data_IF_945317868370
#
_entry.id   IF_945317868370
#
_cell.length_a   1.000
_cell.length_b   1.000
_cell.length_c   1.000
_cell.angle_alpha   90.00
_cell.angle_beta   90.00
_cell.angle_gamma   90.00
#
_symmetry.space_group_name_H-M   'P 1'
#
loop_
_entity.id
_entity.type
_entity.pdbx_description
1 polymer ?
#
# COMPACT_ATOMS: atom_id res chain seq x y z
N UNK A 1 26.94 31.76 -7.31
CA UNK A 1 27.56 30.40 -7.51
C UNK A 1 28.41 30.03 -6.07
N UNK A 2 28.59 31.01 -4.93
CA UNK A 2 28.30 30.17 -3.63
C UNK A 2 27.31 29.35 -2.58
N UNK A 3 26.25 30.12 -2.97
CA UNK A 3 24.97 29.36 -2.36
C UNK A 3 24.49 27.81 -2.73
N UNK A 4 25.23 27.45 -3.71
CA UNK A 4 24.44 26.37 -4.20
C UNK A 4 25.64 24.69 -3.68
N UNK A 5 26.84 25.26 -3.58
CA UNK A 5 27.45 24.07 -2.91
C UNK A 5 27.51 24.02 -1.38
N UNK A 6 27.19 25.21 -0.43
CA UNK A 6 26.87 24.82 1.10
C UNK A 6 25.35 24.08 1.17
N UNK A 7 24.41 24.35 0.36
CA UNK A 7 23.08 23.61 0.19
C UNK A 7 23.24 21.85 0.13
N UNK A 8 24.47 21.76 -1.12
CA UNK A 8 25.00 20.38 -1.18
C UNK A 8 25.98 19.95 0.29
N UNK A 9 26.48 20.60 0.74
CA UNK A 9 27.10 20.34 1.76
C UNK A 9 26.30 20.14 3.04
N UNK A 10 25.42 20.55 3.41
CA UNK A 10 24.75 20.61 4.24
C UNK A 10 23.71 19.20 4.10
N UNK A 11 23.18 18.98 2.95
CA UNK A 11 22.18 17.62 3.11
C UNK A 11 23.21 16.89 2.79
N UNK A 12 24.64 16.54 2.50
CA UNK A 12 25.45 15.68 2.64
C UNK A 12 25.66 15.14 3.66
N UNK A 13 26.28 16.14 4.67
CA UNK A 13 26.36 15.80 6.68
C UNK A 13 25.30 15.47 6.98
N UNK A 14 23.65 15.52 6.58
CA UNK A 14 22.78 14.60 7.59
C UNK A 14 22.48 13.23 6.72
N UNK A 15 23.13 12.85 5.38
CA UNK A 15 22.46 12.11 4.70
C UNK A 15 23.65 10.42 5.56
N UNK A 16 24.73 11.26 6.23
CA UNK A 16 25.06 9.94 6.57
C UNK A 16 24.53 9.24 8.51
N UNK A 17 23.57 10.06 8.65
CA UNK A 17 22.76 9.68 9.83
C UNK A 17 21.82 8.86 9.56
N UNK A 18 21.43 8.33 8.33
CA UNK A 18 20.37 7.65 8.47
C UNK A 18 20.25 5.98 8.15
N UNK A 19 19.44 5.28 8.85
CA UNK A 19 19.81 4.09 8.68
C UNK A 19 19.72 3.46 7.39
N UNK A 20 20.47 2.48 6.60
CA UNK A 20 20.57 2.01 5.34
C UNK A 20 20.55 0.87 5.26
N UNK A 21 20.09 0.32 4.78
CA UNK A 21 19.92 -1.56 4.49
C UNK A 21 20.61 -1.98 3.16
N UNK A 22 20.95 -2.98 3.05
CA UNK A 22 21.70 -3.38 1.21
C UNK A 22 20.68 -4.12 1.08
N UNK A 23 19.88 -4.45 -0.34
CA UNK A 23 19.26 -5.19 -0.93
C UNK A 23 19.82 -6.14 -1.53
N UNK A 24 20.05 -7.67 -1.66
CA UNK A 24 20.65 -8.48 -2.58
C UNK A 24 19.73 -8.56 -3.50
N UNK A 25 20.23 -8.50 -5.15
CA UNK A 25 19.80 -8.86 -6.10
C UNK A 25 19.47 -10.14 -6.17
N UNK A 26 18.24 -10.35 -5.98
CA UNK A 26 17.72 -12.03 -6.83
C UNK A 26 18.22 -12.22 -7.99
N UNK A 27 18.74 -10.95 -8.76
CA UNK A 27 19.61 -11.62 -10.43
C UNK A 27 20.63 -12.16 -10.73
N UNK A 28 21.18 -12.45 -9.45
CA UNK A 28 22.88 -12.84 -9.59
C UNK A 28 23.34 -14.09 -9.05
N UNK A 29 22.33 -14.61 -8.45
CA UNK A 29 22.57 -16.31 -7.85
C UNK A 29 21.76 -17.24 -9.42
N UNK A 30 22.77 -17.83 -10.01
CA UNK A 30 21.49 -18.63 -11.13
C UNK A 30 22.16 -19.79 -10.42
N UNK A 31 22.25 -20.18 -9.28
CA UNK A 31 23.09 -21.37 -8.71
C UNK A 31 21.75 -22.05 -7.33
N UNK A 32 20.89 -20.83 -7.39
CA UNK A 32 19.82 -21.32 -6.31
C UNK A 32 18.51 -22.48 -7.05
N UNK A 33 18.71 -23.11 -7.23
CA UNK A 33 17.75 -24.44 -7.69
C UNK A 33 17.55 -24.81 -6.36
N UNK A 34 16.56 -24.08 -5.61
CA UNK A 34 15.63 -24.97 -4.88
C UNK A 34 14.33 -25.45 -5.49
N UNK A 35 14.85 -27.15 -5.60
CA UNK A 35 14.01 -27.63 -5.74
C UNK A 35 12.58 -27.78 -5.35
N UNK A 36 11.94 -27.69 -6.39
CA UNK A 36 10.04 -28.47 -6.17
C UNK A 36 9.21 -27.85 -5.58
N UNK A 37 8.53 -26.65 -6.17
CA UNK A 37 7.21 -26.84 -5.69
C UNK A 37 6.49 -26.55 -7.17
N UNK A 38 5.76 -27.26 -7.74
CA UNK A 38 4.68 -26.68 -8.73
C UNK A 38 3.97 -25.27 -9.13
N UNK A 39 4.47 -24.64 -8.31
CA UNK A 39 3.55 -23.47 -7.29
C UNK A 39 4.47 -21.99 -8.53
N UNK A 40 5.13 -21.88 -9.68
CA UNK A 40 5.17 -20.95 -10.47
C UNK A 40 4.86 -19.88 -10.53
N UNK A 41 5.00 -18.88 -10.07
CA UNK A 41 4.24 -17.07 -9.56
C UNK A 41 3.32 -17.11 -10.92
N UNK A 42 2.36 -16.41 -10.68
CA UNK A 42 1.16 -16.11 -11.48
C UNK A 42 1.52 -15.17 -12.70
N UNK A 43 1.90 -15.45 -13.87
CA UNK A 43 1.97 -14.69 -15.47
C UNK A 43 3.46 -15.32 -15.59
N UNK A 44 4.41 -16.27 -14.92
CA UNK A 44 5.61 -16.57 -15.44
C UNK A 44 5.99 -16.15 -16.70
N UNK A 45 5.25 -16.76 -17.33
CA UNK A 45 5.39 -17.14 -18.85
C UNK A 45 5.18 -15.84 -19.67
N UNK A 46 4.40 -14.57 -19.17
CA UNK A 46 4.47 -13.62 -19.78
C UNK A 46 5.69 -13.03 -19.52
N UNK A 47 5.82 -12.08 -21.41
CA UNK A 47 7.31 -11.29 -20.97
C UNK A 47 6.85 -9.92 -20.70
N UNK A 48 7.74 -9.09 -20.20
CA UNK A 48 7.93 -8.00 -19.99
C UNK A 48 7.56 -6.77 -20.78
N UNK A 49 6.96 -5.77 -19.93
CA UNK A 49 5.96 -5.19 -20.53
C UNK A 49 7.06 -3.77 -21.44
N UNK A 50 7.63 -3.12 -22.19
CA UNK A 50 8.83 -2.48 -22.94
C UNK A 50 8.25 -1.36 -22.27
N UNK A 51 7.03 -0.72 -22.48
CA UNK A 51 6.48 0.72 -21.30
C UNK A 51 6.60 0.56 -19.90
N UNK A 52 7.16 -0.55 -19.23
CA UNK A 52 7.30 -0.36 -17.86
C UNK A 52 8.37 -0.75 -17.23
N UNK A 53 9.65 -0.77 -18.45
CA UNK A 53 11.13 -1.10 -18.36
C UNK A 53 11.65 0.58 -16.81
N UNK A 54 11.19 1.93 -16.91
CA UNK A 54 11.80 2.77 -16.40
C UNK A 54 10.63 2.92 -14.83
N UNK A 55 9.73 1.74 -14.92
CA UNK A 55 8.74 1.78 -13.69
C UNK A 55 9.37 1.23 -12.65
N UNK A 56 9.73 1.59 -11.30
CA UNK A 56 10.08 0.77 -9.84
C UNK A 56 9.00 0.30 -8.90
N UNK A 57 9.22 -0.63 -8.36
CA UNK A 57 8.83 -0.94 -6.91
C UNK A 57 9.60 -0.36 -5.84
N UNK A 58 9.14 0.13 -5.37
CA UNK A 58 9.31 0.33 -4.05
C UNK A 58 8.31 -0.75 -2.72
N UNK A 59 9.02 -1.57 -1.78
CA UNK A 59 8.83 -1.89 -1.20
C UNK A 59 8.41 -0.94 0.29
N UNK A 60 7.31 -0.81 0.54
CA UNK A 60 6.73 -0.07 2.03
C UNK A 60 6.44 -0.91 3.07
N UNK A 61 7.24 -0.45 4.11
CA UNK A 61 6.63 -1.42 5.43
C UNK A 61 6.24 -0.47 6.45
N UNK A 62 5.48 -0.49 7.12
CA UNK A 62 4.83 0.15 8.85
C UNK A 62 5.65 -0.63 9.97
N UNK A 63 6.54 -0.51 10.55
CA UNK A 63 6.99 -1.12 11.49
C UNK A 63 6.37 -0.36 12.75
N UNK A 64 6.10 -1.21 13.89
CA UNK A 64 5.50 -0.78 15.22
C UNK A 64 6.52 -0.40 16.22
N UNK A 65 7.52 0.41 16.15
CA UNK A 65 8.49 0.51 16.88
C UNK A 65 8.10 1.84 17.99
N UNK A 66 7.83 1.27 18.83
CA UNK A 66 7.30 2.33 19.58
C UNK A 66 8.00 3.53 20.67
N UNK A 67 9.38 3.32 20.23
CA UNK A 67 10.62 4.30 20.91
C UNK A 67 9.95 5.96 21.09
N UNK A 68 9.20 6.31 20.37
CA UNK A 68 8.40 7.62 20.18
C UNK A 68 6.96 7.67 20.39
N UNK A 69 6.75 6.58 20.94
CA UNK A 69 4.99 6.39 21.45
C UNK A 69 5.27 6.98 22.94
N UNK A 70 4.93 7.92 23.36
CA UNK A 70 4.71 8.77 24.67
C UNK A 70 3.60 8.24 24.53
N UNK A 71 3.81 7.13 26.25
CA UNK A 71 2.93 5.73 26.70
C UNK A 71 1.94 7.01 27.73
N UNK A 72 2.28 7.84 27.85
CA UNK A 72 0.76 8.93 28.07
C UNK A 72 -0.31 9.37 27.23
N UNK A 73 0.13 9.33 25.79
CA UNK A 73 -0.79 9.78 24.72
C UNK A 73 -1.92 8.27 24.75
N UNK A 74 -2.60 9.08 24.44
CA UNK A 74 -4.05 8.58 24.01
C UNK A 74 -4.58 8.12 22.90
N UNK A 75 -3.70 8.16 21.82
CA UNK A 75 -3.36 7.70 20.45
C UNK A 75 -2.56 6.60 20.49
N UNK A 76 -1.66 6.69 21.17
CA UNK A 76 0.00 5.68 21.08
C UNK A 76 -0.45 4.70 22.57
N UNK A 77 -1.10 5.14 23.49
CA UNK A 77 -1.18 4.50 24.99
C UNK A 77 -1.60 3.24 24.54
N UNK A 78 -0.87 1.91 24.95
CA UNK A 78 -1.21 0.59 24.46
C UNK A 78 -0.22 0.13 23.68
N UNK A 79 0.76 0.45 22.97
CA UNK A 79 1.43 -0.07 22.09
C UNK A 79 2.35 -0.42 22.55
N UNK A 80 2.64 -0.02 24.18
CA UNK A 80 3.52 -0.70 24.79
C UNK A 80 5.08 -0.93 24.75
N UNK A 81 6.18 -1.18 25.69
CA UNK A 81 7.70 -1.84 25.03
C UNK A 81 7.70 -2.74 24.19
N UNK A 82 7.37 -3.36 23.15
CA UNK A 82 7.55 -4.43 22.07
C UNK A 82 8.56 -4.82 21.53
N UNK A 83 9.44 -4.05 21.98
CA UNK A 83 11.02 -5.02 21.74
C UNK A 83 10.99 -5.96 22.27
N UNK A 84 10.71 -6.65 23.34
CA UNK A 84 10.80 -8.38 23.97
C UNK A 84 9.73 -9.13 23.08
N UNK A 85 9.27 -8.54 22.20
CA UNK A 85 8.07 -9.22 21.69
C UNK A 85 8.55 -10.05 19.94
N UNK A 86 9.44 -8.90 19.27
CA UNK A 86 10.11 -9.05 18.08
C UNK A 86 9.33 -7.93 17.28
N UNK A 87 10.25 -7.61 16.22
CA UNK A 87 9.31 -6.56 15.22
C UNK A 87 8.40 -7.30 14.23
N UNK A 88 7.50 -5.91 14.49
CA UNK A 88 6.87 -6.59 13.39
C UNK A 88 5.81 -5.44 12.39
N UNK A 89 5.74 -6.06 11.07
CA UNK A 89 4.78 -5.12 10.16
C UNK A 89 3.60 -5.59 9.97
N UNK A 90 2.74 -4.34 10.49
CA UNK A 90 1.25 -4.22 10.29
C UNK A 90 0.24 -3.82 8.79
N UNK A 91 1.95 -3.34 8.08
CA UNK A 91 1.48 -2.27 6.43
C UNK A 91 2.68 -3.02 5.59
N UNK A 92 2.45 -3.86 4.63
CA UNK A 92 3.50 -4.22 3.77
C UNK A 92 2.76 -3.68 2.20
N UNK A 93 3.51 -3.21 1.31
CA UNK A 93 2.66 -2.21 0.00
C UNK A 93 3.72 -2.50 -0.71
N UNK A 94 3.59 -2.92 -1.83
CA UNK A 94 4.21 -2.23 -3.24
C UNK A 94 3.63 -1.04 -3.85
N UNK A 95 4.73 0.10 -3.43
CA UNK A 95 3.89 1.32 -4.71
C UNK A 95 4.77 1.14 -5.99
N UNK A 96 4.10 0.62 -6.75
CA UNK A 96 5.26 1.09 -8.43
C UNK A 96 4.85 2.18 -9.28
N UNK A 97 5.78 2.66 -9.35
CA UNK A 97 6.03 4.62 -9.82
C UNK A 97 6.70 4.33 -11.45
N UNK A 98 5.98 4.99 -12.18
CA UNK A 98 6.31 4.96 -13.70
C UNK A 98 6.61 6.75 -14.03
N UNK A 99 7.97 6.84 -13.58
CA UNK A 99 8.20 8.41 -14.24
C UNK A 99 7.59 9.08 -15.25
N UNK A 100 7.99 7.99 -16.59
CA UNK A 100 7.90 8.22 -18.01
C UNK A 100 6.34 8.41 -18.25
N UNK A 101 5.76 7.79 -17.65
CA UNK A 101 3.86 8.16 -17.61
C UNK A 101 3.14 8.73 -16.85
N UNK A 102 4.36 8.83 -15.80
CA UNK A 102 3.67 9.70 -14.28
C UNK A 102 2.62 9.37 -13.99
N UNK A 103 2.53 8.01 -13.63
CA UNK A 103 1.57 6.90 -13.08
C UNK A 103 2.25 6.04 -12.00
N UNK A 104 1.53 5.96 -11.08
CA UNK A 104 1.13 5.27 -9.49
C UNK A 104 0.34 3.87 -9.43
N UNK A 105 0.76 2.68 -8.73
CA UNK A 105 -0.33 2.11 -8.42
C UNK A 105 0.10 1.46 -7.12
N UNK A 106 -0.78 0.93 -6.40
CA UNK A 106 -0.26 0.60 -4.82
C UNK A 106 -0.93 -1.24 -4.96
N UNK A 107 -0.41 -2.13 -4.46
CA UNK A 107 -0.48 -3.08 -3.78
C UNK A 107 -0.03 -3.62 -2.42
N UNK A 108 -0.99 -3.89 -1.94
CA UNK A 108 -0.92 -4.23 -0.38
C UNK A 108 -1.09 -5.67 0.15
N UNK A 109 -0.44 -6.20 0.88
CA UNK A 109 -0.31 -7.51 1.41
C UNK A 109 -0.67 -7.37 2.82
N UNK A 110 -2.31 -8.31 2.73
CA UNK A 110 -2.75 -8.46 4.03
C UNK A 110 -1.21 -9.33 4.99
N UNK A 111 -1.34 -8.60 6.17
CA UNK A 111 0.14 -9.42 6.91
C UNK A 111 -0.19 -10.83 7.38
N UNK A 112 -1.73 -11.50 7.73
CA UNK A 112 -1.64 -12.69 7.42
C UNK A 112 -1.58 -13.70 6.30
N UNK A 113 -1.61 -12.83 5.19
CA UNK A 113 -1.07 -14.25 4.31
C UNK A 113 0.28 -15.56 4.34
N UNK A 114 -0.61 -16.22 4.61
CA UNK A 114 0.02 -17.61 4.42
C UNK A 114 0.77 -18.01 2.91
N UNK A 115 2.13 -17.84 3.41
CA UNK A 115 3.04 -18.00 2.23
C UNK A 115 4.23 -19.04 2.22
N UNK A 116 5.29 -19.53 1.65
CA UNK A 116 6.38 -20.43 1.91
C UNK A 116 7.14 -19.26 2.50
N UNK A 117 7.95 -18.68 3.55
CA UNK A 117 9.04 -18.25 3.61
C UNK A 117 10.23 -17.99 3.16
N UNK A 118 11.03 -17.06 2.42
CA UNK A 118 12.24 -17.61 2.01
C UNK A 118 13.58 -17.96 3.03
N UNK A 119 14.47 -18.71 2.44
CA UNK A 119 15.48 -19.27 3.41
C UNK A 119 14.83 -20.34 4.47
N UNK A 120 13.53 -20.51 4.26
CA UNK A 120 13.25 -22.01 5.09
C UNK A 120 12.01 -22.45 4.46
N UNK A 121 11.75 -23.47 4.59
CA UNK A 121 11.28 -24.65 4.33
C UNK A 121 9.79 -24.73 4.55
N UNK A 122 9.68 -23.62 5.39
CA UNK A 122 7.91 -23.73 6.18
C UNK A 122 7.42 -22.36 5.40
N UNK A 123 5.92 -23.15 5.81
CA UNK A 123 4.81 -21.65 5.15
C UNK A 123 4.55 -21.20 6.39
N UNK A 124 4.58 -19.92 6.26
CA UNK A 124 3.76 -19.08 7.51
C UNK A 124 3.58 -17.38 7.16
N UNK A 125 2.36 -16.35 8.34
CA UNK A 125 2.18 -15.51 7.94
C UNK A 125 3.39 -14.78 7.26
N UNK A 126 3.14 -13.92 5.89
CA UNK A 126 3.82 -12.93 5.63
C UNK A 126 4.79 -11.75 6.53
N UNK A 127 4.22 -11.64 7.30
CA UNK A 127 4.65 -10.36 8.19
C UNK A 127 5.80 -11.33 9.11
N UNK A 128 5.82 -12.28 9.49
CA UNK A 128 7.05 -13.25 9.89
C UNK A 128 8.23 -13.50 9.34
N UNK A 129 8.13 -12.90 8.23
CA UNK A 129 9.40 -12.76 6.96
C UNK A 129 10.45 -10.88 7.41
N UNK A 130 9.49 -10.36 8.26
CA UNK A 130 9.60 -8.77 8.24
C UNK A 130 10.78 -8.71 9.40
N UNK A 131 11.67 -7.90 9.07
CA UNK A 131 12.98 -7.07 9.52
C UNK A 131 13.24 -6.10 9.09
N UNK A 132 13.21 -4.84 10.12
CA UNK A 132 13.03 -3.84 9.38
C UNK A 132 15.01 -3.50 8.86
N UNK A 133 15.72 -3.98 9.38
CA UNK A 133 17.27 -3.83 9.56
C UNK A 133 17.59 -5.05 8.53
N UNK A 134 16.99 -5.94 8.11
CA UNK A 134 17.21 -6.99 7.14
C UNK A 134 15.97 -7.52 6.22
N UNK A 135 15.25 -6.77 5.37
CA UNK A 135 14.15 -6.67 4.71
C UNK A 135 14.25 -7.73 3.60
N UNK A 136 15.91 -8.25 3.31
CA UNK A 136 16.30 -9.18 1.92
C UNK A 136 15.06 -10.56 2.38
N UNK A 137 14.61 -11.19 3.18
CA UNK A 137 14.00 -12.69 3.69
C UNK A 137 12.00 -12.22 3.29
N UNK A 138 11.71 -10.55 3.29
CA UNK A 138 10.85 -10.31 2.78
C UNK A 138 10.47 -10.04 1.49
N UNK A 139 11.28 -9.67 0.88
CA UNK A 139 11.62 -9.16 -0.29
C UNK A 139 12.14 -10.50 -1.31
N UNK A 140 12.48 -11.38 -0.64
CA UNK A 140 12.70 -12.88 -1.68
C UNK A 140 11.12 -13.30 -1.54
N UNK A 141 10.61 -13.13 -0.34
CA UNK A 141 9.25 -14.11 -0.09
C UNK A 141 8.48 -13.25 -0.78
N UNK A 142 8.18 -12.08 -1.04
CA UNK A 142 7.36 -11.31 -1.86
C UNK A 142 7.76 -11.71 -3.93
N UNK A 143 9.12 -11.54 -4.06
CA UNK A 143 9.89 -12.46 -5.56
C UNK A 143 8.66 -13.68 -5.26
N UNK A 144 9.33 -15.03 -5.05
CA UNK A 144 8.87 -16.27 -4.64
C UNK A 144 7.19 -16.34 -4.85
N UNK A 145 6.51 -15.68 -4.18
CA UNK A 145 5.34 -15.79 -3.90
C UNK A 145 4.04 -15.46 -4.66
N UNK A 146 5.33 -14.21 -5.51
CA UNK A 146 4.20 -13.51 -6.56
C UNK A 146 4.96 -12.90 -7.18
N UNK A 147 6.30 -13.17 -7.73
CA UNK A 147 6.85 -12.98 -9.01
C UNK A 147 7.24 -11.79 -8.76
N UNK A 148 7.14 -10.52 -8.28
CA UNK A 148 7.14 -9.30 -8.05
C UNK A 148 8.57 -8.77 -7.51
N UNK A 149 9.24 -8.20 -8.28
CA UNK A 149 10.48 -7.47 -8.03
C UNK A 149 10.50 -6.65 -7.10
N UNK A 150 11.65 -6.11 -6.27
CA UNK A 150 11.69 -5.06 -5.50
C UNK A 150 12.79 -4.57 -6.08
N UNK A 151 12.97 -2.51 -6.29
CA UNK A 151 13.71 -2.19 -6.62
C UNK A 151 14.40 -1.41 -5.76
N UNK A 152 13.29 -0.91 -4.79
CA UNK A 152 13.82 -0.28 -3.37
C UNK A 152 12.76 -0.60 -2.16
N UNK A 153 13.51 -0.32 -1.08
CA UNK A 153 12.56 -0.67 0.09
C UNK A 153 12.69 0.75 1.27
N UNK A 154 11.62 1.24 1.50
CA UNK A 154 11.58 2.06 2.80
C UNK A 154 10.59 1.65 3.85
N UNK A 155 10.99 1.31 4.71
CA UNK A 155 10.34 1.27 6.40
C UNK A 155 10.22 2.72 6.88
N UNK A 156 8.58 2.56 7.29
CA UNK A 156 7.94 3.58 8.39
C UNK A 156 7.85 3.43 9.54
N UNK A 157 8.68 3.66 10.29
CA UNK A 157 8.14 3.54 11.96
C UNK A 157 7.06 4.73 12.17
N UNK A 158 6.51 4.62 13.52
CA UNK A 158 5.58 5.72 14.31
C UNK A 158 6.14 7.19 13.87
N UNK A 159 7.33 7.43 14.79
CA UNK A 159 8.10 8.60 14.55
C UNK A 159 8.03 9.31 13.13
N UNK A 160 8.73 8.40 12.61
CA UNK A 160 8.80 8.82 11.07
C UNK A 160 7.22 9.05 10.02
N UNK A 161 6.44 8.53 10.15
CA UNK A 161 5.20 8.37 10.37
C UNK A 161 5.07 9.49 10.48
N UNK A 162 4.90 10.39 11.62
CA UNK A 162 3.87 11.43 12.34
C UNK A 162 5.07 12.71 12.05
N UNK A 163 6.12 12.74 11.75
CA UNK A 163 7.10 14.09 11.30
C UNK A 163 6.74 13.84 9.97
N UNK A 164 6.73 12.93 9.16
CA UNK A 164 6.18 13.02 7.69
C UNK A 164 4.80 13.75 7.57
N UNK A 165 3.62 13.77 8.40
CA UNK A 165 2.67 13.89 8.29
C UNK A 165 3.08 15.81 9.57
N UNK A 166 3.27 16.07 9.88
CA UNK A 166 3.52 17.47 9.90
C UNK A 166 4.69 17.80 9.15
N UNK A 167 5.34 18.18 8.88
CA UNK A 167 6.17 18.60 7.40
C UNK A 167 5.43 18.39 6.16
N UNK A 168 4.48 17.84 5.67
CA UNK A 168 2.99 18.46 5.42
C UNK A 168 2.35 19.55 5.57
N UNK A 169 2.23 20.05 6.78
CA UNK A 169 1.13 20.57 7.40
C UNK A 169 -0.06 20.03 7.84
N UNK A 170 0.22 18.84 7.97
CA UNK A 170 -1.12 17.54 8.22
C UNK A 170 -1.59 17.24 6.44
N UNK A 171 -2.69 16.37 7.22
CA UNK A 171 -3.44 15.74 5.74
C UNK A 171 -4.79 15.84 5.84
N UNK A 172 -5.82 16.09 5.32
CA UNK A 172 -7.14 16.78 4.99
C UNK A 172 -7.57 15.01 4.94
N UNK A 173 -8.45 15.32 6.03
CA UNK A 173 -9.45 13.96 5.32
C UNK A 173 -11.18 13.96 5.79
N UNK A 174 -11.78 13.98 4.80
CA UNK A 174 -13.46 14.66 4.69
C UNK A 174 -14.11 13.63 5.16
N UNK A 175 -14.90 13.48 6.57
CA UNK A 175 -15.58 12.48 6.98
C UNK A 175 -17.17 12.53 6.83
N UNK A 176 -18.22 11.81 6.34
CA UNK A 176 -19.86 11.99 6.49
C UNK A 176 -20.24 12.03 7.43
N UNK A 177 -19.59 11.01 8.80
CA UNK A 177 -20.24 10.89 9.93
C UNK A 177 -19.16 11.08 10.92
N UNK A 178 -19.59 11.05 11.99
CA UNK A 178 -18.99 11.10 13.68
C UNK A 178 -18.28 9.39 13.55
N UNK A 179 -16.46 9.74 13.82
CA UNK A 179 -15.61 8.26 13.89
C UNK A 179 -15.39 8.33 14.44
N UNK A 180 -15.17 6.75 14.93
CA UNK A 180 -14.32 6.82 16.08
C UNK A 180 -13.40 5.50 16.58
N UNK A 181 -12.69 5.32 16.82
CA UNK A 181 -12.12 3.98 17.20
C UNK A 181 -11.42 4.10 18.47
N UNK A 182 -12.32 3.42 19.85
CA UNK A 182 -11.46 3.94 21.10
C UNK A 182 -10.48 2.94 21.20
N UNK A 183 -9.66 1.81 20.64
CA UNK A 183 -8.47 0.96 20.81
C UNK A 183 -7.34 1.98 20.26
N UNK A 184 -7.58 2.99 19.15
CA UNK A 184 -6.68 3.89 18.86
C UNK A 184 -6.51 5.40 19.33
N UNK A 185 -7.96 5.36 20.35
CA UNK A 185 -8.40 6.59 20.60
C UNK A 185 -8.49 7.32 18.97
N UNK A 186 -8.69 7.18 17.85
CA UNK A 186 -8.76 8.20 16.82
C UNK A 186 -10.24 8.16 17.27
N UNK A 187 -10.55 9.66 17.34
CA UNK A 187 -12.01 10.38 17.16
C UNK A 187 -12.19 11.67 16.37
N UNK A 188 -13.16 11.47 15.21
CA UNK A 188 -13.83 13.13 14.77
C UNK A 188 -15.19 12.81 15.01
N UNK A 189 -15.52 14.36 16.17
CA UNK A 189 -16.87 13.73 16.56
C UNK A 189 -17.98 14.93 15.62
N UNK A 190 -16.94 15.77 14.82
CA UNK A 190 -18.12 16.40 13.81
C UNK A 190 -17.32 16.09 11.99
N UNK A 191 -18.35 15.48 11.46
CA UNK A 191 -18.27 15.44 9.84
C UNK A 191 -17.95 16.73 9.40
N UNK A 192 -16.98 16.45 8.38
CA UNK A 192 -16.38 17.63 7.61
C UNK A 192 -15.05 17.14 7.22
N UNK A 193 -13.78 18.00 6.45
CA UNK A 193 -12.98 18.25 6.39
C UNK A 193 -12.20 18.51 7.24
N UNK A 194 -11.60 17.68 8.02
CA UNK A 194 -10.63 17.23 9.24
C UNK A 194 -8.86 17.39 8.90
N UNK A 195 -8.40 18.49 9.01
CA UNK A 195 -6.78 18.16 9.42
C UNK A 195 -6.44 17.42 10.27
N UNK A 196 -6.06 16.45 9.50
CA UNK A 196 -4.98 15.36 10.65
C UNK A 196 -3.50 15.87 10.93
N UNK A 197 -3.10 15.81 12.10
CA UNK A 197 -2.02 15.78 12.97
C UNK A 197 -1.11 14.51 12.50
N UNK A 198 0.24 14.18 13.15
CA UNK A 198 0.52 13.35 12.84
C UNK A 198 0.17 12.34 14.33
N UNK A 199 -0.38 12.62 15.33
CA UNK A 199 -0.87 11.12 16.40
C UNK A 199 -2.37 11.06 15.37
N UNK A 200 -3.50 12.17 15.07
CA UNK A 200 -4.14 11.69 14.67
C UNK A 200 -4.46 10.67 13.85
N UNK A 201 -3.27 11.02 12.68
CA UNK A 201 -3.20 10.64 11.06
C UNK A 201 -2.62 8.84 11.88
N UNK A 202 -1.98 8.48 12.73
CA UNK A 202 -1.43 7.32 13.08
C UNK A 202 -2.46 6.71 13.94
N UNK A 203 -3.46 7.28 14.91
CA UNK A 203 -4.87 6.74 15.36
C UNK A 203 -5.43 6.42 14.05
N UNK A 204 -5.88 7.09 13.07
CA UNK A 204 -7.01 6.29 12.02
C UNK A 204 -6.00 5.63 11.32
N UNK A 205 -5.02 5.48 10.68
CA UNK A 205 -4.24 4.14 10.04
C UNK A 205 -4.35 3.03 10.72
N UNK A 206 -3.96 2.98 12.01
CA UNK A 206 -4.02 1.64 12.88
C UNK A 206 -5.54 1.05 13.26
N UNK A 207 -6.60 1.74 13.26
CA UNK A 207 -7.99 1.47 13.25
C UNK A 207 -8.19 0.24 12.67
N UNK A 208 -8.83 -0.68 13.21
CA UNK A 208 -9.24 -1.82 12.81
C UNK A 208 -10.36 -2.22 13.27
N UNK A 209 -10.46 -3.22 14.10
CA UNK A 209 -11.82 -3.92 14.73
C UNK A 209 -12.52 -3.01 16.26
N UNK A 210 -12.04 -1.63 15.73
CA UNK A 210 -12.57 -0.84 16.36
C UNK A 210 -13.01 0.10 15.92
N UNK A 211 -13.08 0.44 14.55
CA UNK A 211 -13.29 1.48 13.79
C UNK A 211 -14.81 1.23 13.59
N UNK A 212 -15.50 2.30 14.13
CA UNK A 212 -17.24 2.65 14.31
C UNK A 212 -17.51 4.10 13.94
N UNK A 213 -18.58 4.56 13.06
CA UNK A 213 -19.48 5.70 12.65
C UNK A 213 -21.04 5.53 13.35
N UNK A 214 -20.92 6.22 13.08
CA UNK A 214 -22.15 6.97 13.54
C UNK A 214 -23.31 6.86 12.57
N UNK A 215 -24.50 6.22 12.50
CA UNK A 215 -25.36 5.80 11.33
C UNK A 215 -26.54 6.92 11.26
N UNK A 216 -26.84 7.85 10.77
CA UNK A 216 -27.77 8.97 11.24
C UNK A 216 -28.75 8.24 11.05
N UNK A 217 -29.11 7.26 10.36
CA UNK A 217 -30.62 6.92 9.67
C UNK A 217 -30.83 5.52 11.41
N UNK A 218 -30.29 4.75 11.27
CA UNK A 218 -30.36 3.66 12.79
C UNK A 218 -30.49 5.32 13.47
N UNK A 219 -29.76 5.79 13.80
CA UNK A 219 -29.11 6.73 15.45
C UNK A 219 -28.13 5.45 16.11
N UNK A 220 -27.28 4.51 15.49
CA UNK A 220 -26.31 4.16 16.27
C UNK A 220 -24.99 3.97 15.65
N UNK A 221 -24.08 3.74 16.76
CA UNK A 221 -22.61 3.18 16.02
C UNK A 221 -22.68 2.47 15.74
N UNK A 222 -22.47 2.05 14.33
CA UNK A 222 -22.21 0.78 13.61
C UNK A 222 -20.64 0.38 13.61
N UNK A 223 -19.90 -0.41 13.52
CA UNK A 223 -18.42 -1.17 13.34
C UNK A 223 -18.42 -1.51 11.84
N UNK A 224 -17.12 -0.93 11.58
CA UNK A 224 -16.39 -1.27 10.07
C UNK A 224 -16.57 -3.13 10.29
N UNK A 225 -17.30 -3.70 9.50
CA UNK A 225 -17.34 -5.43 9.57
C UNK A 225 -16.14 -6.16 8.69
N UNK A 226 -15.73 -5.10 7.64
CA UNK A 226 -13.97 -5.35 7.55
C UNK A 226 -12.98 -5.95 7.95
N UNK A 227 -13.14 -5.01 9.33
CA UNK A 227 -11.79 -5.53 10.09
C UNK A 227 -10.18 -4.95 9.27
N UNK A 228 -9.61 -5.88 9.60
CA UNK A 228 -8.08 -5.81 8.54
C UNK A 228 -8.10 -5.15 7.46
N UNK A 229 -9.19 -5.82 6.41
CA UNK A 229 -9.12 -5.00 5.01
C UNK A 229 -9.40 -3.48 4.62
N UNK A 230 -10.12 -3.43 5.81
CA UNK A 230 -10.88 -1.74 6.29
C UNK A 230 -9.64 -0.87 6.46
N UNK A 231 -8.96 -1.61 7.00
CA UNK A 231 -7.59 -1.04 7.44
C UNK A 231 -6.62 -0.47 6.55
N UNK A 232 -6.37 -1.73 5.56
CA UNK A 232 -5.19 -1.57 4.43
C UNK A 232 -6.26 -0.97 3.49
N UNK A 233 -7.55 -0.87 3.08
CA UNK A 233 -8.21 0.52 2.36
C UNK A 233 -7.72 1.89 2.96
N UNK A 234 -8.16 2.12 4.20
CA UNK A 234 -7.94 3.33 5.21
C UNK A 234 -6.55 3.81 4.40
N UNK A 235 -5.13 2.89 5.22
CA UNK A 235 -4.16 3.05 4.79
C UNK A 235 -3.82 3.54 3.25
N UNK A 236 -4.31 2.44 2.43
CA UNK A 236 -4.15 2.85 0.76
C UNK A 236 -4.78 4.70 0.37
N UNK A 237 -6.01 5.15 0.83
CA UNK A 237 -6.62 5.98 1.14
C UNK A 237 -5.71 6.98 1.63
N UNK A 238 -5.18 7.06 3.34
CA UNK A 238 -4.06 7.95 3.35
C UNK A 238 -3.08 8.65 2.82
N UNK A 239 -2.37 7.20 2.51
CA UNK A 239 -1.24 7.35 1.43
C UNK A 239 -1.58 8.37 0.17
N UNK A 240 -2.83 8.14 -0.36
CA UNK A 240 -2.88 8.49 -1.69
C UNK A 240 -3.23 10.05 -1.55
N UNK A 241 -3.95 10.21 -0.02
CA UNK A 241 -3.70 11.97 0.54
C UNK A 241 -2.42 12.54 1.06
N UNK A 242 -1.37 11.88 1.31
CA UNK A 242 -0.59 12.15 1.72
C UNK A 242 0.26 13.12 0.54
N UNK A 243 0.54 11.69 -0.59
CA UNK A 243 1.41 11.98 -1.79
C UNK A 243 0.50 13.26 -2.04
N UNK A 244 -0.35 13.61 -2.50
CA UNK A 244 -1.16 14.61 -3.32
C UNK A 244 -0.93 16.20 -2.46
N UNK A 245 -0.38 15.96 -0.75
CA UNK A 245 -0.40 16.91 0.11
C UNK A 245 1.29 17.16 0.04
N UNK A 246 2.07 16.33 -0.09
CA UNK A 246 3.49 16.59 -0.35
C UNK A 246 3.65 17.19 -1.52
N UNK A 247 3.06 16.69 -2.51
CA UNK A 247 3.03 17.15 -4.14
C UNK A 247 2.68 18.88 -4.46
N UNK A 248 1.77 19.00 -3.72
CA UNK A 248 0.77 20.53 -3.31
C UNK A 248 2.14 21.13 -2.64
N UNK A 249 2.48 21.12 -1.69
CA UNK A 249 3.15 21.51 -0.89
C UNK A 249 4.59 21.59 -1.11
N UNK A 250 5.40 20.67 -2.08
CA UNK A 250 6.70 20.69 -2.06
C UNK A 250 7.06 21.34 -3.16
N UNK A 251 5.60 21.59 -4.42
CA UNK A 251 6.13 21.78 -6.03
C UNK A 251 5.87 23.68 -5.44
N UNK A 252 5.21 24.03 -3.96
CA UNK A 252 5.27 25.63 -4.03
C UNK A 252 6.05 26.20 -2.87
N UNK A 253 6.93 25.73 -2.56
CA UNK A 253 7.31 25.55 -1.33
C UNK A 253 8.74 24.70 -1.07
N UNK A 254 10.07 25.81 -1.17
CA UNK A 254 11.26 24.33 -1.29
C UNK A 254 11.75 24.43 0.23
N UNK A 255 10.64 24.91 1.31
CA UNK A 255 11.23 24.72 3.08
C UNK A 255 10.53 23.69 2.97
N UNK A 256 9.33 23.22 2.36
CA UNK A 256 8.44 21.93 2.60
C UNK A 256 9.25 20.86 2.62
N UNK A 257 9.65 20.90 1.14
CA UNK A 257 10.19 20.05 0.44
C UNK A 257 11.92 19.17 0.91
N UNK A 258 12.28 20.04 2.17
CA UNK A 258 13.06 19.82 2.84
C UNK A 258 13.03 19.43 4.25
N UNK A 259 12.16 20.25 4.45
CA UNK A 259 11.54 19.51 5.92
C UNK A 259 10.98 18.12 5.56
N UNK A 260 10.39 17.68 4.73
CA UNK A 260 9.84 16.22 4.27
C UNK A 260 11.27 15.45 3.93
N UNK A 261 12.16 15.83 3.51
CA UNK A 261 13.54 15.51 3.28
C UNK A 261 14.54 14.65 4.08
N UNK A 262 14.25 15.98 5.04
CA UNK A 262 14.73 15.49 6.82
C UNK A 262 14.02 14.31 7.42
N UNK A 263 12.78 14.78 7.59
CA UNK A 263 12.16 13.88 7.95
C UNK A 263 11.95 12.07 7.77
N UNK A 264 11.94 11.99 6.31
CA UNK A 264 12.30 10.59 6.02
C UNK A 264 13.55 10.60 6.12
N UNK A 265 14.90 11.10 6.30
CA UNK A 265 16.31 10.58 6.87
C UNK A 265 16.76 10.74 7.81
N UNK A 266 15.63 11.14 9.08
CA UNK A 266 15.85 10.60 10.04
C UNK A 266 15.24 9.80 10.74
N UNK A 267 13.92 9.32 10.72
CA UNK A 267 13.77 7.99 11.14
C UNK A 267 13.07 6.92 9.87
N UNK A 268 13.56 7.16 8.53
CA UNK A 268 13.16 5.99 7.88
C UNK A 268 14.13 5.32 7.73
N UNK A 269 14.11 3.98 7.61
CA UNK A 269 15.45 3.09 7.01
C UNK A 269 14.66 2.66 5.40
N UNK A 270 16.18 3.55 4.63
CA UNK A 270 15.87 2.60 3.00
C UNK A 270 16.92 1.88 2.89
N UNK A 271 17.03 1.64 1.68
CA UNK A 271 17.80 0.69 0.24
C UNK A 271 19.29 1.83 0.53
N UNK A 272 20.31 1.19 0.21
CA UNK A 272 21.29 1.90 -0.29
C UNK A 272 21.34 2.28 -1.68
N UNK A 273 20.55 2.08 -2.63
CA UNK A 273 20.37 2.85 -4.15
C UNK A 273 19.33 3.61 -4.36
N UNK A 274 18.79 3.48 -3.05
CA UNK A 274 17.61 4.66 -2.72
C UNK A 274 18.81 6.20 -2.38
N UNK A 275 19.51 6.89 -3.17
CA UNK A 275 19.74 8.19 -2.69
C UNK A 275 18.68 9.28 -2.65
N UNK A 276 19.38 10.98 -1.72
CA UNK A 276 18.84 11.52 -1.35
C UNK A 276 18.70 12.18 -2.81
N UNK A 277 19.27 12.25 -3.81
CA UNK A 277 19.06 12.90 -5.13
C UNK A 277 18.34 11.96 -5.70
N UNK A 278 17.70 10.64 -5.70
CA UNK A 278 17.28 10.20 -6.43
C UNK A 278 15.97 9.97 -6.12
N UNK A 279 15.76 10.66 -4.64
CA UNK A 279 14.44 10.72 -4.33
C UNK A 279 13.79 12.13 -4.58
N UNK A 280 14.54 12.65 -5.11
CA UNK A 280 14.75 14.26 -5.51
C UNK A 280 14.13 14.12 -6.74
N UNK A 281 15.24 13.79 -7.84
CA UNK A 281 14.51 13.73 -9.15
C UNK A 281 13.29 13.11 -9.27
N UNK A 282 13.03 11.57 -8.38
CA UNK A 282 11.64 10.68 -8.20
C UNK A 282 10.35 12.07 -8.16
N UNK A 283 10.72 13.14 -6.96
CA UNK A 283 9.74 13.36 -6.56
C UNK A 283 9.45 14.71 -7.89
N UNK A 284 10.37 15.35 -8.02
CA UNK A 284 10.21 15.80 -9.25
C UNK A 284 9.97 15.71 -11.04
N UNK A 285 10.01 14.37 -11.12
CA UNK A 285 9.13 13.79 -12.22
C UNK A 285 7.89 13.05 -11.98
N UNK A 286 7.89 13.53 -10.56
CA UNK A 286 6.31 13.23 -10.39
C UNK A 286 5.33 14.07 -9.98
N UNK A 287 5.73 15.36 -9.62
CA UNK A 287 5.33 16.36 -9.54
C UNK A 287 3.94 16.64 -10.39
N UNK A 288 3.50 16.16 -11.65
CA UNK A 288 2.38 16.73 -12.16
C UNK A 288 1.53 15.21 -11.76
N UNK A 289 2.10 14.45 -10.93
CA UNK A 289 1.04 13.00 -10.55
C UNK A 289 -0.54 13.05 -9.93
N UNK A 290 -1.51 12.41 -10.77
CA UNK A 290 -2.70 13.01 -10.53
C UNK A 290 -3.00 11.66 -9.35
N UNK A 291 -3.07 11.97 -8.56
CA UNK A 291 -2.93 10.96 -7.21
C UNK A 291 -4.26 10.49 -6.90
N UNK A 292 -5.30 10.96 -7.54
CA UNK A 292 -6.67 10.00 -7.62
C UNK A 292 -6.60 9.28 -8.59
N UNK A 293 -5.73 9.34 -9.50
CA UNK A 293 -5.64 8.37 -10.47
C UNK A 293 -4.76 6.96 -10.24
N UNK A 294 -4.39 7.19 -8.83
CA UNK A 294 -3.51 6.03 -8.76
C UNK A 294 -4.13 4.72 -8.34
N UNK A 295 -4.17 3.59 -8.77
CA UNK A 295 -4.85 2.22 -8.86
C UNK A 295 -4.54 1.99 -7.43
N UNK A 296 -5.44 1.42 -6.66
CA UNK A 296 -4.96 0.81 -5.07
C UNK A 296 -5.45 -0.57 -5.88
N UNK A 297 -4.59 -1.90 -4.97
CA UNK A 297 -4.87 -3.09 -4.97
C UNK A 297 -4.71 -3.73 -3.64
N UNK A 298 -5.35 -4.78 -3.07
CA UNK A 298 -5.02 -5.76 -2.09
C UNK A 298 -4.98 -7.30 -2.37
N UNK A 299 -3.97 -7.74 -2.06
CA UNK A 299 -3.72 -9.50 -2.53
C UNK A 299 -5.03 -10.03 -1.87
N UNK A 300 -5.92 -10.86 -3.03
CA UNK A 300 -7.30 -11.38 -2.73
C UNK A 300 -6.26 -12.81 -2.09
N UNK A 301 -7.78 -12.89 -0.86
CA UNK A 301 -7.38 -13.83 -0.03
C UNK A 301 -8.88 -14.52 0.63
N UNK A 302 -8.47 -15.73 1.06
CA UNK A 302 -9.52 -16.33 1.95
C UNK A 302 -9.19 -16.78 3.39
N UNK A 303 -10.18 -16.14 4.32
CA UNK A 303 -10.05 -16.71 5.94
C UNK A 303 -9.65 -18.16 5.85
N UNK A 304 -8.61 -18.77 6.62
CA UNK A 304 -8.18 -20.49 6.81
C UNK A 304 -7.84 -20.60 8.03
N UNK A 305 -8.39 -21.83 8.99
CA UNK A 305 -7.36 -21.70 10.25
C UNK A 305 -6.79 -23.14 9.86
N UNK A 306 -5.44 -22.94 10.34
CA UNK A 306 -4.37 -23.89 10.16
C UNK A 306 -3.69 -23.84 11.53
N UNK A 307 -4.20 -25.45 12.26
CA UNK A 307 -4.14 -25.19 13.81
C UNK A 307 -4.69 -23.82 14.52
N UNK A 308 -3.73 -23.55 15.41
CA UNK A 308 -4.43 -22.69 16.68
C UNK A 308 -4.67 -21.14 15.28
N UNK A 309 -3.83 -20.91 14.21
CA UNK A 309 -3.83 -19.88 13.74
C UNK A 309 -4.67 -19.27 12.87
N UNK A 310 -5.00 -18.15 12.91
CA UNK A 310 -6.46 -17.68 11.57
C UNK A 310 -5.30 -17.13 10.32
N UNK A 311 -5.51 -17.31 9.15
CA UNK A 311 -4.42 -17.30 8.34
C UNK A 311 -5.42 -16.86 7.32
N UNK A 312 -4.44 -15.92 6.06
CA UNK A 312 -5.05 -15.68 4.36
C UNK A 312 -4.81 -16.98 3.58
N UNK A 313 -5.35 -17.09 2.95
CA UNK A 313 -4.30 -18.18 1.87
C UNK A 313 -5.12 -17.07 0.43
N UNK A 314 -3.97 -16.88 -0.23
CA UNK A 314 -3.72 -16.20 -1.10
C UNK A 314 -4.13 -16.69 -2.74
N UNK A 315 -4.63 -15.77 -3.42
CA UNK A 315 -5.69 -16.20 -4.60
C UNK A 315 -5.55 -15.93 -5.56
N UNK A 316 -4.10 -15.75 -5.95
CA UNK A 316 -3.64 -15.61 -7.24
C UNK A 316 -3.75 -15.88 -8.41
N UNK A 317 -4.50 -16.76 -8.22
CA UNK A 317 -4.73 -17.54 -9.67
C UNK A 317 -5.85 -17.63 -10.15
N UNK A 318 -6.91 -16.36 -9.72
CA UNK A 318 -7.75 -15.52 -10.20
C UNK A 318 -7.78 -14.53 -11.06
N UNK A 319 -8.33 -14.92 -12.54
CA UNK A 319 -7.77 -13.86 -13.37
C UNK A 319 -7.79 -12.39 -13.27
N UNK A 320 -8.37 -11.62 -11.86
CA UNK A 320 -8.25 -10.23 -11.53
C UNK A 320 -7.29 -10.14 -10.94
N UNK A 321 -6.57 -11.14 -10.13
CA UNK A 321 -5.53 -10.90 -9.34
C UNK A 321 -4.02 -11.22 -10.32
N UNK A 322 -4.41 -12.27 -11.28
CA UNK A 322 -3.48 -12.07 -12.69
C UNK A 322 -3.35 -10.85 -12.75
N UNK A 323 -4.24 -10.41 -13.37
CA UNK A 323 -4.57 -8.87 -14.28
C UNK A 323 -3.56 -8.05 -13.12
N UNK A 324 -3.83 -7.86 -11.82
CA UNK A 324 -3.03 -6.59 -11.06
C UNK A 324 -1.85 -7.25 -10.93
N UNK A 325 -1.36 -8.46 -10.83
CA UNK A 325 -0.29 -9.00 -10.40
C UNK A 325 1.04 -8.61 -11.23
N UNK A 326 0.23 -8.38 -12.68
CA UNK A 326 0.98 -8.46 -14.02
C UNK A 326 1.67 -6.78 -14.03
N UNK A 327 0.66 -5.88 -13.55
CA UNK A 327 1.15 -4.63 -13.35
C UNK A 327 2.24 -4.00 -12.72
N UNK A 328 2.51 -5.34 -11.21
CA UNK A 328 3.60 -4.77 -10.29
C UNK A 328 4.81 -6.07 -10.75
N UNK A 329 4.40 -6.96 -11.80
CA UNK A 329 5.45 -7.57 -12.50
C UNK A 329 6.27 -7.26 -13.57
N UNK A 330 5.63 -5.77 -13.82
CA UNK A 330 6.42 -5.14 -15.18
C UNK A 330 5.46 -6.00 -16.50
N UNK A 331 4.75 -6.40 -16.10
CA UNK A 331 4.24 -7.24 -17.59
C UNK A 331 2.92 -6.95 -18.02
N UNK A 332 2.13 -5.74 -17.42
CA UNK A 332 1.64 -5.07 -17.77
C UNK A 332 1.52 -3.41 -17.67
N UNK A 333 1.41 -2.94 -18.47
CA UNK A 333 1.43 -1.01 -18.27
C UNK A 333 0.07 -0.56 -17.31
N UNK A 334 1.10 0.28 -16.36
CA UNK A 334 0.28 0.99 -15.25
C UNK A 334 -1.15 1.99 -16.22
N UNK A 335 -2.19 1.56 -16.03
CA UNK A 335 -3.40 2.30 -16.43
C UNK A 335 -3.90 3.25 -15.71
N UNK A 336 -4.48 4.32 -16.13
CA UNK A 336 -5.02 5.41 -14.99
C UNK A 336 -6.50 4.76 -14.78
N UNK A 337 -6.79 5.21 -13.44
CA UNK A 337 -8.21 4.34 -12.86
C UNK A 337 -8.88 5.44 -13.17
N UNK A 338 -10.01 5.28 -14.36
CA UNK A 338 -10.77 6.40 -14.48
C UNK A 338 -11.77 6.40 -13.32
N UNK A 339 -11.69 7.46 -12.46
CA UNK A 339 -12.41 8.11 -11.38
C UNK A 339 -14.49 7.75 -11.41
N UNK A 340 -14.85 6.57 -11.28
CA UNK A 340 -16.05 6.30 -11.34
C UNK A 340 -16.98 6.56 -9.95
N UNK A 341 -17.10 8.32 -10.82
CA UNK A 341 -18.53 9.13 -9.78
C UNK A 341 -19.59 8.70 -10.18
N UNK A 342 -20.47 7.74 -9.52
CA UNK A 342 -21.87 7.03 -9.60
C UNK A 342 -22.40 8.03 -8.99
N UNK A 343 -23.00 9.24 -9.16
CA UNK A 343 -24.02 10.37 -8.51
C UNK A 343 -25.34 9.33 -8.68
N UNK A 344 -25.46 8.73 -7.31
CA UNK A 344 -27.43 8.36 -7.48
C UNK A 344 -27.78 9.20 -6.44
N UNK A 345 -28.44 10.19 -7.43
CA UNK A 345 -29.97 10.97 -6.62
C UNK A 345 -29.22 11.66 -5.69
N UNK A 346 -28.36 12.90 -5.91
CA UNK A 346 -28.08 13.93 -5.01
C UNK A 346 -27.66 13.62 -3.82
N UNK A 347 -27.30 12.48 -3.22
CA UNK A 347 -26.54 11.83 -1.74
C UNK A 347 -25.66 10.54 -2.62
N UNK A 348 -24.40 11.11 -1.93
CA UNK A 348 -22.93 10.06 -2.07
C UNK A 348 -23.51 9.01 -1.26
N UNK A 349 -24.18 7.96 -1.08
CA UNK A 349 -24.31 7.32 -0.76
C UNK A 349 -23.19 5.85 -1.16
N UNK A 350 -22.21 5.37 -0.30
CA UNK A 350 -21.62 4.38 0.01
C UNK A 350 -22.35 3.18 0.32
N UNK A 351 -22.98 2.56 -0.78
CA UNK A 351 -23.24 0.95 -0.73
C UNK A 351 -22.28 0.11 -0.50
N UNK A 352 -22.44 -0.47 0.24
CA UNK A 352 -21.89 -1.85 0.21
C UNK A 352 -22.69 -2.87 0.27
N UNK A 353 -22.56 -3.15 -1.14
CA UNK A 353 -23.78 -4.59 -1.81
C UNK A 353 -23.12 -5.60 -1.09
N UNK A 354 -23.25 -6.07 -0.31
CA UNK A 354 -23.25 -8.03 -0.59
C UNK A 354 -24.67 -8.09 -1.06
N UNK A 355 -23.78 -8.87 -2.56
CA UNK A 355 -24.90 -9.73 -3.18
C UNK A 355 -24.50 -11.18 -2.88
N UNK A 356 -24.90 -11.91 -1.84
CA UNK A 356 -24.85 -13.33 -1.96
C UNK A 356 -26.01 -13.87 -3.10
N UNK A 357 -24.94 -14.81 -3.88
CA UNK A 357 -25.80 -15.52 -5.08
C UNK A 357 -25.95 -16.70 -4.68
N UNK A 358 -27.22 -16.41 -4.25
CA UNK A 358 -27.80 -18.23 -4.40
C UNK A 358 -27.42 -18.84 -5.94
N UNK A 359 -26.78 -19.57 -6.57
CA UNK A 359 -26.95 -20.18 -7.45
C UNK A 359 -28.29 -20.63 -7.67
N UNK A 360 -29.26 -20.17 -8.80
CA UNK A 360 -30.41 -21.35 -9.38
C UNK A 360 -30.04 -21.51 -10.75
N UNK A 361 -29.56 -22.81 -10.59
CA UNK A 361 -29.59 -23.93 -11.79
C UNK A 361 -30.54 -23.66 -13.12
N UNK A 362 -30.42 -23.06 -14.42
CA UNK A 362 -30.83 -22.93 -15.55
C UNK A 362 -30.44 -23.57 -16.51
N UNK A 363 -30.46 -24.66 -17.10
CA UNK A 363 -30.16 -25.79 -18.01
C UNK A 363 -30.54 -25.27 -19.21
N UNK A 364 -29.54 -24.28 -20.06
CA UNK A 364 -30.33 -24.21 -21.56
C UNK A 364 -29.58 -24.69 -22.45
N UNK A 365 -29.88 -25.72 -23.65
CA UNK A 365 -29.32 -26.17 -24.61
C UNK A 365 -28.36 -25.29 -25.22
N UNK A 366 -27.22 -26.19 -25.93
CA UNK A 366 -26.47 -26.20 -26.40
C UNK A 366 -26.57 -26.00 -28.16
N UNK A 367 -26.77 -25.21 -29.15
CA UNK A 367 -26.31 -25.82 -30.72
C UNK A 367 -24.74 -25.51 -31.01
N UNK A 368 -24.67 -27.36 -31.29
CA UNK A 368 -22.81 -26.84 -32.50
C UNK A 368 -22.83 -26.18 -33.18
N UNK A 369 -21.82 -25.51 -33.89
CA UNK A 369 -21.75 -25.19 -34.68
C UNK A 369 -19.52 -25.33 -34.70
N UNK A 370 -19.57 -25.77 -35.87
CA UNK A 370 -18.18 -26.30 -35.90
C UNK A 370 -17.49 -24.98 -36.82
N UNK A 371 -16.40 -24.49 -36.43
CA UNK A 371 -15.44 -23.35 -36.54
C UNK A 371 -13.85 -24.02 -36.60
N UNK A 372 -13.83 -23.76 -37.72
CA UNK A 372 -11.95 -24.25 -38.07
C UNK A 372 -11.03 -23.29 -37.29
N UNK A 373 -9.84 -23.88 -36.65
CA UNK A 373 -9.14 -23.33 -36.02
C UNK A 373 -8.46 -21.77 -36.20
N UNK A 374 -8.95 -20.62 -35.81
CA UNK A 374 -8.23 -19.86 -35.92
C UNK A 374 -6.91 -19.37 -35.11
N UNK A 375 -5.66 -18.47 -36.15
CA UNK A 375 -4.47 -18.51 -35.42
C UNK A 375 -4.72 -17.70 -34.26
N UNK A 376 -3.44 -17.92 -32.63
CA UNK A 376 -3.60 -16.92 -31.56
C UNK A 376 -3.38 -15.91 -31.82
N UNK A 377 -4.69 -15.12 -31.94
CA UNK A 377 -4.42 -13.26 -32.13
C UNK A 377 -4.00 -12.76 -30.57
N UNK A 378 -3.08 -12.70 -30.49
CA UNK A 378 -2.35 -12.40 -29.06
C UNK A 378 -3.33 -10.85 -28.69
N UNK A 379 -4.43 -11.25 -27.40
CA UNK A 379 -4.82 -10.14 -27.28
C UNK A 379 -4.38 -9.12 -25.97
N UNK A 380 -3.94 -8.35 -26.00
CA UNK A 380 -3.38 -7.34 -24.69
C UNK A 380 -3.98 -6.79 -24.39
N UNK A 381 -4.27 -7.27 -22.79
CA UNK A 381 -5.34 -7.00 -22.08
C UNK A 381 -6.32 -5.89 -22.04
N UNK A 382 -7.24 -5.84 -22.27
CA UNK A 382 -7.99 -4.64 -21.99
C UNK A 382 -8.15 -3.90 -20.75
N UNK A 383 -7.81 -2.56 -20.51
CA UNK A 383 -7.86 -1.95 -19.28
C UNK A 383 -8.21 -2.80 -17.75
N UNK A 384 -7.62 -2.80 -16.35
CA UNK A 384 -8.28 -3.18 -15.61
C UNK A 384 -9.04 -2.62 -14.73
N UNK A 385 -10.22 -3.02 -14.52
CA UNK A 385 -10.91 -1.95 -13.49
C UNK A 385 -10.03 -2.41 -12.19
N UNK A 386 -9.68 -1.05 -11.31
CA UNK A 386 -9.21 -1.09 -9.89
C UNK A 386 -10.12 -1.84 -9.11
N UNK A 387 -9.38 -2.64 -8.47
CA UNK A 387 -10.27 -3.07 -7.25
C UNK A 387 -11.52 -2.16 -6.15
N UNK A 388 -12.05 -2.32 -5.75
CA UNK A 388 -12.99 -2.29 -5.08
C UNK A 388 -12.43 -1.65 -3.24
N UNK A 389 -12.80 -0.22 -3.19
CA UNK A 389 -12.56 -0.44 -1.76
C UNK A 389 -13.12 -0.95 -1.27
N UNK A 390 -12.61 -1.91 0.19
CA UNK A 390 -13.20 -2.30 0.74
C UNK A 390 -13.61 -2.15 2.49
N UNK A 391 -15.10 -1.98 3.18
CA UNK A 391 -15.30 -1.00 4.42
C UNK A 391 -15.88 0.24 4.06
N UNK A 392 -15.04 0.80 5.47
CA UNK A 392 -15.61 2.59 5.70
C UNK A 392 -14.53 3.00 5.70
N UNK A 393 -14.39 3.73 4.35
CA UNK A 393 -13.28 5.01 3.83
C UNK A 393 -13.86 5.86 3.65
N UNK A 394 -13.27 7.24 3.67
CA UNK A 394 -13.50 8.56 3.48
C UNK A 394 -14.29 8.79 1.92
N UNK A 395 -15.06 9.65 1.90
CA UNK A 395 -15.00 9.93 0.16
C UNK A 395 -13.97 10.72 -0.60
N UNK A 396 -13.67 10.44 -1.69
CA UNK A 396 -13.28 11.78 -2.51
C UNK A 396 -13.89 12.65 -2.54
N UNK A 397 -13.41 13.60 -2.10
CA UNK A 397 -13.89 15.44 -1.69
C UNK A 397 -12.84 15.93 -2.45
N UNK A 398 -12.88 16.10 -3.25
CA UNK A 398 -12.11 17.11 -4.55
C UNK A 398 -12.07 18.57 -3.29
N UNK A 399 -12.76 19.50 -2.48
CA UNK A 399 -12.98 20.37 -2.11
C UNK A 399 -12.09 20.41 -0.55
N UNK A 400 -12.02 19.05 -0.19
CA UNK A 400 -11.61 18.75 1.08
C UNK A 400 -9.47 18.22 0.80
N UNK A 401 -8.96 18.97 0.62
CA UNK A 401 -7.33 18.92 -0.07
C UNK A 401 -6.31 19.64 0.86
#
# INVERSE_FOLDING_TARGET
>A
MVFSGLGMLWVNGRVNQRLIVTLNNSQENPNDQSQGSNDSPANADLPLDPKSLDAKNFLLTGSDNGSCADAKSSTTGGIGDRASLGERSDTIMIIRIDPSSKRAAILSFPRDLWVNIAGTTRQNRINSAFKSTDPNRLVDTIEKSFGIPVDHYVNVNFCAFKEIVTAVDGVKVPFLYPTRDKKTGFNVATPGCVNFDGDRALAYVRSRSGYRYFDTTTQKWLEDPTGDLGRISRQQDFLRRSMQRALDKGSSNIGVANDLLNAALKNVITDDKLTPRGMLDLAQAMRDLNTRTVATYTIDSYPKRIGELSVLIPLIKTESMKQALAIFQGRAPLTAQKASIRTINNQTVVLVAQRIAMATTTTLAIPETTAKPATPTTTIPTAIAPQKTVGVVPPDDPTCR
#
